data_IF_146187761334
#
_entry.id   IF_146187761334
#
_cell.length_a   1.000
_cell.length_b   1.000
_cell.length_c   1.000
_cell.angle_alpha   90.00
_cell.angle_beta   90.00
_cell.angle_gamma   90.00
#
_symmetry.space_group_name_H-M   'P 1'
#
loop_
_entity.id
_entity.type
_entity.pdbx_description
1 polymer ?
#
# COMPACT_ATOMS: atom_id res chain seq x y z
N UNK A 1 -0.03 -37.77 -8.36
CA UNK A 1 -0.14 -38.10 -6.98
C UNK A 1 0.05 -36.20 -6.23
N UNK A 2 -0.91 -35.30 -5.40
CA UNK A 2 -0.61 -34.31 -4.72
C UNK A 2 0.33 -34.68 -3.49
N UNK A 3 1.22 -34.04 -3.83
CA UNK A 3 2.38 -34.38 -2.86
C UNK A 3 1.43 -33.14 -2.15
N UNK A 4 1.27 -33.69 -0.84
CA UNK A 4 0.81 -32.62 0.47
C UNK A 4 2.13 -31.38 1.01
N UNK A 5 1.85 -30.36 0.82
CA UNK A 5 2.66 -29.47 1.08
C UNK A 5 2.95 -29.04 2.84
N UNK A 6 4.57 -29.15 2.84
CA UNK A 6 4.62 -29.67 4.29
C UNK A 6 3.67 -28.57 5.76
N UNK A 7 3.28 -28.66 6.35
CA UNK A 7 2.92 -28.32 7.52
C UNK A 7 3.19 -26.44 7.61
N UNK A 8 4.49 -26.59 7.40
CA UNK A 8 5.33 -25.10 7.79
C UNK A 8 5.07 -24.18 6.59
N UNK A 9 5.09 -24.71 5.37
CA UNK A 9 4.90 -24.06 4.02
C UNK A 9 3.71 -23.46 3.70
N UNK A 10 2.35 -24.63 4.73
CA UNK A 10 0.69 -23.86 4.45
C UNK A 10 0.86 -23.03 5.78
N UNK A 11 1.58 -23.24 6.67
CA UNK A 11 1.23 -22.06 8.08
C UNK A 11 1.85 -20.66 7.51
N UNK A 12 3.19 -20.25 6.65
CA UNK A 12 3.49 -19.40 6.29
C UNK A 12 2.69 -19.03 4.66
N UNK A 13 2.42 -19.36 4.40
CA UNK A 13 1.25 -19.08 3.46
C UNK A 13 -0.15 -18.59 3.64
N UNK A 14 -0.70 -19.19 4.63
CA UNK A 14 -1.90 -18.34 5.46
C UNK A 14 -1.59 -17.21 6.16
N UNK A 15 -0.49 -17.08 6.39
CA UNK A 15 -0.10 -15.28 6.95
C UNK A 15 0.11 -14.67 6.06
N UNK A 16 0.98 -14.94 4.72
CA UNK A 16 0.98 -14.09 4.05
C UNK A 16 -0.16 -13.89 2.90
N UNK A 17 -1.15 -14.79 3.02
CA UNK A 17 -1.92 -14.37 2.33
C UNK A 17 -2.95 -13.28 3.56
N UNK A 18 -3.11 -13.87 4.57
CA UNK A 18 -3.80 -12.60 5.85
C UNK A 18 -3.23 -11.52 5.65
N UNK A 19 -1.92 -11.66 5.80
CA UNK A 19 -0.93 -10.06 6.14
C UNK A 19 -1.43 -9.13 4.53
N UNK A 20 -1.59 -9.90 3.13
CA UNK A 20 -1.77 -9.20 1.86
C UNK A 20 -3.27 -9.03 2.11
N UNK A 21 -4.39 -10.13 2.62
CA UNK A 21 -5.97 -9.53 2.81
C UNK A 21 -6.05 -8.50 3.60
N UNK A 22 -5.30 -7.85 5.01
CA UNK A 22 -5.52 -7.09 5.90
C UNK A 22 -5.23 -5.72 5.43
N UNK A 23 -3.74 -6.08 4.35
CA UNK A 23 -3.50 -4.85 3.69
C UNK A 23 -4.19 -4.37 3.04
N UNK A 24 -5.05 -4.84 2.02
CA UNK A 24 -5.88 -4.66 1.22
C UNK A 24 -7.15 -4.13 1.53
N UNK A 25 -7.58 -4.82 2.33
CA UNK A 25 -8.65 -4.44 3.36
C UNK A 25 -8.35 -3.14 4.15
N UNK A 26 -7.62 -2.74 4.43
CA UNK A 26 -7.52 -1.59 4.78
C UNK A 26 -6.79 -0.16 3.86
N UNK A 27 -6.39 -0.86 3.19
CA UNK A 27 -6.46 0.17 1.61
C UNK A 27 -7.70 0.46 1.19
N UNK A 28 -8.44 -0.44 0.97
CA UNK A 28 -9.42 -0.14 0.70
C UNK A 28 -11.30 0.64 1.68
N UNK A 29 -10.97 0.63 2.45
CA UNK A 29 -11.38 1.75 3.74
C UNK A 29 -10.98 2.57 3.55
N UNK A 30 -9.47 2.97 3.40
CA UNK A 30 -9.02 4.59 3.51
C UNK A 30 -8.64 4.92 1.94
N UNK A 31 -9.50 4.31 1.05
CA UNK A 31 -10.00 4.59 -0.32
C UNK A 31 -11.71 5.05 0.11
N UNK A 32 -12.83 4.47 0.38
CA UNK A 32 -13.49 4.77 0.59
C UNK A 32 -13.85 6.16 1.64
N UNK A 33 -13.23 6.16 2.64
CA UNK A 33 -13.21 7.44 3.70
C UNK A 33 -12.51 8.76 2.68
N UNK A 34 -11.65 8.99 2.32
CA UNK A 34 -10.80 9.35 1.72
C UNK A 34 -11.88 11.03 1.47
N UNK A 35 -12.17 10.49 0.09
CA UNK A 35 -13.01 11.74 -0.48
C UNK A 35 -13.66 12.64 0.66
N UNK A 36 -14.52 11.80 1.85
CA UNK A 36 -15.10 12.69 3.01
C UNK A 36 -14.35 13.10 3.76
N UNK A 37 -13.03 12.31 4.16
CA UNK A 37 -11.67 13.35 4.46
C UNK A 37 -11.73 14.42 4.38
N UNK A 38 -11.69 14.56 2.81
CA UNK A 38 -11.11 16.08 2.46
C UNK A 38 -12.24 17.09 2.52
N UNK A 39 -13.26 16.65 2.11
CA UNK A 39 -14.51 17.73 2.36
C UNK A 39 -15.21 17.56 4.07
N UNK A 40 -14.71 16.84 4.15
CA UNK A 40 -15.87 17.02 5.83
C UNK A 40 -14.76 17.38 6.85
N UNK A 41 -13.42 16.96 6.92
CA UNK A 41 -12.53 17.47 8.43
C UNK A 41 -11.37 18.47 7.50
N UNK A 42 -11.48 18.27 6.19
CA UNK A 42 -10.43 19.74 5.82
C UNK A 42 -10.86 20.60 4.90
N UNK A 43 -12.49 20.28 4.94
CA UNK A 43 -13.07 21.63 3.94
C UNK A 43 -12.74 21.64 2.45
N UNK A 44 -12.21 21.04 2.11
CA UNK A 44 -11.70 21.42 0.45
C UNK A 44 -12.84 21.33 -0.11
N UNK A 45 -12.72 22.67 -0.93
CA UNK A 45 -13.85 22.36 -2.09
C UNK A 45 -13.29 21.02 -3.11
N UNK A 46 -14.11 21.14 -4.18
CA UNK A 46 -13.85 19.97 -5.36
C UNK A 46 -12.86 20.08 -5.82
N UNK A 47 -12.57 21.93 -6.56
CA UNK A 47 -11.42 21.98 -7.69
C UNK A 47 -10.00 21.81 -6.52
N UNK A 48 -9.52 22.15 -5.34
CA UNK A 48 -8.77 21.95 -4.41
C UNK A 48 -8.97 20.44 -4.55
N UNK A 49 -9.42 19.11 -3.76
CA UNK A 49 -9.72 17.90 -4.27
C UNK A 49 -9.17 17.02 -5.06
N UNK A 50 -9.36 18.11 -6.48
CA UNK A 50 -8.69 17.61 -7.59
C UNK A 50 -7.20 17.78 -7.81
N UNK A 51 -6.40 18.91 -7.19
CA UNK A 51 -5.10 18.85 -6.92
C UNK A 51 -4.65 18.01 -6.14
N UNK A 52 -5.41 17.59 -5.29
CA UNK A 52 -4.95 16.35 -3.86
C UNK A 52 -4.77 14.83 -4.51
N UNK A 53 -5.66 14.74 -5.96
CA UNK A 53 -5.62 13.71 -6.62
C UNK A 53 -4.11 13.30 -7.16
N UNK A 54 -3.46 14.40 -7.28
CA UNK A 54 -1.85 14.39 -8.13
C UNK A 54 -1.09 13.78 -7.30
N UNK A 55 -0.67 14.22 -6.33
CA UNK A 55 0.28 13.59 -4.93
C UNK A 55 -0.21 12.11 -4.82
N UNK A 56 -1.19 11.81 -4.95
CA UNK A 56 -1.96 10.48 -4.46
C UNK A 56 -1.75 9.54 -5.79
N UNK A 57 -1.84 9.89 -7.05
CA UNK A 57 -1.60 9.29 -8.70
C UNK A 57 -0.51 9.28 -8.45
N UNK A 58 0.37 10.50 -8.50
CA UNK A 58 2.35 10.70 -8.86
C UNK A 58 2.94 9.18 -8.47
N UNK A 59 3.06 8.49 -7.51
CA UNK A 59 3.55 7.18 -7.04
C UNK A 59 3.37 5.94 -8.24
N UNK A 60 1.89 5.94 -8.43
CA UNK A 60 1.25 5.40 -9.55
C UNK A 60 2.07 5.75 -10.98
N UNK A 61 2.12 6.74 -11.45
CA UNK A 61 2.55 7.03 -12.64
C UNK A 61 4.46 6.45 -12.65
N UNK A 62 4.46 6.96 -11.75
CA UNK A 62 6.39 6.53 -11.33
C UNK A 62 6.41 4.65 -10.48
N UNK A 63 5.63 3.98 -11.01
CA UNK A 63 5.59 2.51 -10.15
C UNK A 63 6.26 2.04 -10.90
N UNK A 64 6.86 2.21 -12.48
CA UNK A 64 7.40 1.13 -13.26
C UNK A 64 9.00 1.82 -13.02
N UNK A 65 9.35 3.02 -12.70
CA UNK A 65 10.52 3.48 -12.32
C UNK A 65 11.08 2.75 -10.66
N UNK A 66 10.01 2.86 -9.49
CA UNK A 66 9.91 2.45 -8.80
C UNK A 66 10.36 0.57 -8.21
N UNK A 67 9.63 0.25 -8.91
CA UNK A 67 8.82 -1.41 -9.16
C UNK A 67 10.53 -1.51 -9.09
N UNK A 68 11.33 -1.22 -10.82
CA UNK A 68 12.21 -1.61 -11.16
C UNK A 68 13.14 -1.14 -10.35
N UNK A 69 13.46 -0.55 -9.53
CA UNK A 69 14.51 -0.12 -8.69
C UNK A 69 14.48 -1.27 -7.42
N UNK A 70 13.23 -1.50 -7.41
CA UNK A 70 13.00 -2.19 -5.89
C UNK A 70 13.11 -3.84 -6.30
N UNK A 71 13.79 -4.16 -7.21
CA UNK A 71 14.01 -5.12 -7.76
C UNK A 71 15.30 -5.97 -7.08
N UNK A 72 15.87 -4.68 -7.00
CA UNK A 72 17.46 -5.13 -6.02
C UNK A 72 17.44 -5.11 -4.64
N UNK A 73 16.01 -5.05 -4.19
CA UNK A 73 15.48 -5.29 -2.64
C UNK A 73 14.61 -6.57 -2.18
N UNK A 74 14.71 -7.08 -0.97
CA UNK A 74 14.27 -8.04 -0.73
C UNK A 74 13.14 -7.81 -0.68
N UNK A 75 11.84 -8.72 -1.10
CA UNK A 75 10.54 -8.53 -1.47
C UNK A 75 9.55 -8.28 -0.04
N UNK A 76 9.85 -8.99 0.92
CA UNK A 76 9.11 -9.27 1.80
C UNK A 76 9.60 -8.31 2.93
N UNK A 77 10.78 -7.64 2.80
CA UNK A 77 11.25 -6.47 3.26
C UNK A 77 10.90 -5.13 2.95
N UNK A 78 10.36 -4.97 1.38
CA UNK A 78 9.49 -4.18 0.78
C UNK A 78 8.36 -4.19 1.18
N UNK A 79 7.80 -5.19 0.90
CA UNK A 79 6.53 -5.01 1.45
C UNK A 79 6.01 -5.00 3.34
N UNK A 80 7.40 -5.02 3.88
CA UNK A 80 7.61 -4.13 5.48
C UNK A 80 7.27 -2.75 5.25
N UNK A 81 8.00 -2.17 4.42
CA UNK A 81 8.59 -0.76 4.39
C UNK A 81 7.26 -0.13 4.12
N UNK A 82 6.72 -0.73 2.88
CA UNK A 82 5.41 -0.68 2.41
C UNK A 82 4.27 -0.23 3.55
N UNK A 83 4.09 -1.27 4.02
CA UNK A 83 3.36 -1.43 5.10
C UNK A 83 3.71 -0.24 6.29
N UNK A 84 5.09 0.41 6.41
CA UNK A 84 5.23 1.25 8.00
C UNK A 84 4.84 2.57 7.07
N UNK A 85 5.02 2.70 5.55
CA UNK A 85 4.78 3.66 5.16
C UNK A 85 3.35 4.05 5.18
N UNK A 86 2.29 3.06 4.34
CA UNK A 86 1.02 3.70 4.92
C UNK A 86 0.51 3.42 5.97
N UNK A 87 1.16 2.82 7.10
CA UNK A 87 0.58 3.27 8.50
C UNK A 87 1.03 4.27 9.09
N UNK A 88 1.92 4.54 8.96
CA UNK A 88 2.59 6.15 9.05
C UNK A 88 1.92 7.08 8.67
N UNK A 89 1.59 7.26 7.40
CA UNK A 89 1.04 8.00 6.60
C UNK A 89 -0.47 8.45 7.06
N UNK A 90 -1.25 7.35 7.09
CA UNK A 90 -2.70 7.31 7.80
C UNK A 90 -2.89 8.07 8.90
N UNK A 91 -1.38 7.25 10.00
CA UNK A 91 -1.40 8.10 11.30
C UNK A 91 -1.32 9.11 10.95
N UNK A 92 -0.56 9.77 10.47
CA UNK A 92 -0.27 11.40 10.27
C UNK A 92 -1.51 12.20 9.93
N UNK A 93 -2.08 11.73 8.32
CA UNK A 93 -3.25 12.15 8.44
C UNK A 93 -4.30 12.19 9.38
N UNK A 94 -4.58 10.84 10.27
CA UNK A 94 -5.78 11.13 11.38
C UNK A 94 -5.34 12.35 12.17
N UNK A 95 -4.10 12.95 12.70
CA UNK A 95 -4.20 14.15 12.83
C UNK A 95 -4.08 15.10 12.57
N UNK A 96 -4.09 15.06 11.45
CA UNK A 96 -4.40 16.81 10.12
C UNK A 96 -6.09 17.04 10.28
N UNK A 97 -6.26 18.14 10.86
CA UNK A 97 -7.68 19.13 11.54
C UNK A 97 -7.72 20.33 10.28
N UNK A 98 -8.84 20.90 10.41
CA UNK A 98 -9.01 21.56 9.62
C UNK A 98 -8.00 22.93 9.52
N UNK A 99 -7.33 23.39 8.46
CA UNK A 99 -6.18 24.41 9.05
C UNK A 99 -4.87 23.89 8.26
N UNK A 100 -5.20 22.35 8.18
CA UNK A 100 -3.52 21.72 7.77
C UNK A 100 -3.22 22.31 6.51
N UNK A 101 -1.66 22.73 6.37
CA UNK A 101 -1.24 22.74 5.35
C UNK A 101 -1.77 21.69 4.20
N UNK A 102 -1.89 22.80 2.36
CA UNK A 102 -1.75 21.80 1.95
C UNK A 102 -0.70 21.13 1.16
N UNK A 103 0.26 21.23 1.82
CA UNK A 103 1.65 21.23 1.49
C UNK A 103 1.77 19.88 2.36
N UNK A 104 1.56 19.91 3.46
CA UNK A 104 1.53 18.82 4.51
C UNK A 104 0.99 18.15 4.04
N UNK A 105 -0.51 17.91 3.99
CA UNK A 105 -1.47 16.82 3.46
C UNK A 105 -0.97 16.30 2.33
N UNK A 106 -0.33 16.93 1.65
CA UNK A 106 -0.11 16.17 0.39
C UNK A 106 0.86 15.23 0.58
N UNK A 107 1.78 15.81 1.30
CA UNK A 107 3.43 14.74 1.88
C UNK A 107 2.40 14.07 2.65
N UNK A 108 1.49 13.70 3.02
CA UNK A 108 1.17 12.37 4.14
C UNK A 108 0.60 11.45 2.95
N UNK A 109 0.04 12.29 2.13
CA UNK A 109 -0.93 11.17 1.30
C UNK A 109 -0.74 10.53 0.18
N UNK A 110 0.81 11.58 -0.09
CA UNK A 110 1.76 11.14 -1.32
C UNK A 110 2.43 9.76 -0.64
N UNK A 111 2.86 9.85 0.68
CA UNK A 111 3.64 8.38 1.80
C UNK A 111 2.60 7.61 1.57
N UNK A 112 1.21 7.70 2.16
CA UNK A 112 0.71 6.66 2.16
C UNK A 112 0.35 6.06 0.63
N UNK A 113 0.21 7.23 -0.76
CA UNK A 113 -0.18 6.74 -1.99
C UNK A 113 1.27 5.65 -2.51
N UNK A 114 2.64 6.18 -2.00
CA UNK A 114 3.76 5.54 -2.31
C UNK A 114 3.88 3.70 -1.64
N UNK A 115 3.52 4.00 -0.40
CA UNK A 115 3.69 2.46 0.42
C UNK A 115 1.66 1.80 -0.35
N UNK A 116 0.93 1.92 -0.95
CA UNK A 116 0.12 1.20 -1.16
C UNK A 116 0.50 0.59 -2.96
N UNK A 117 1.38 1.83 -3.74
CA UNK A 117 1.92 0.65 -5.07
C UNK A 117 2.92 0.52 -4.81
N UNK A 118 4.04 0.31 -3.71
CA UNK A 118 4.84 -0.38 -3.50
C UNK A 118 4.27 -1.89 -3.02
N UNK A 119 3.16 -2.15 -2.19
CA UNK A 119 2.65 -3.14 -1.95
C UNK A 119 2.05 -4.01 -3.07
N UNK A 120 1.35 -2.86 -3.57
CA UNK A 120 0.72 -3.50 -4.95
C UNK A 120 2.11 -4.31 -5.88
N UNK A 121 2.93 -3.66 -6.10
CA UNK A 121 4.00 -4.42 -6.97
C UNK A 121 4.76 -5.55 -6.36
N UNK A 122 4.59 -5.72 -5.10
CA UNK A 122 5.19 -6.81 -4.29
C UNK A 122 4.54 -8.00 -4.28
N UNK A 123 3.01 -7.74 -4.43
CA UNK A 123 2.06 -8.59 -4.46
C UNK A 123 2.04 -9.74 -5.21
N UNK A 124 2.42 -9.78 -6.33
CA UNK A 124 2.24 -10.55 -7.50
C UNK A 124 3.44 -11.21 -7.68
N UNK A 125 4.51 -10.72 -7.12
CA UNK A 125 6.08 -11.16 -7.10
C UNK A 125 5.95 -12.31 -5.74
N UNK A 126 5.41 -12.08 -5.08
CA UNK A 126 5.67 -12.68 -3.51
C UNK A 126 4.79 -14.04 -4.29
N UNK A 127 3.24 -13.92 -4.35
CA UNK A 127 2.52 -14.75 -4.58
C UNK A 127 2.80 -15.62 -5.60
N UNK A 128 3.95 -15.47 -6.87
CA UNK A 128 4.35 -16.31 -7.62
C UNK A 128 5.26 -16.96 -7.46
N UNK A 129 6.30 -16.28 -6.42
CA UNK A 129 7.35 -17.13 -5.95
C UNK A 129 6.81 -17.69 -4.70
N UNK A 130 5.90 -17.83 -3.91
CA UNK A 130 5.51 -18.83 -3.17
C UNK A 130 4.62 -19.76 -3.73
N UNK A 131 4.04 -19.65 -5.23
CA UNK A 131 3.43 -20.79 -5.80
C UNK A 131 4.52 -21.93 -6.20
N UNK A 132 5.55 -21.09 -6.92
CA UNK A 132 6.54 -21.35 -7.56
C UNK A 132 7.19 -22.24 -6.74
N UNK A 133 7.43 -22.26 -5.59
CA UNK A 133 8.18 -23.18 -4.65
C UNK A 133 7.25 -24.34 -4.06
N UNK A 134 6.06 -24.53 -4.63
CA UNK A 134 5.15 -25.82 -4.48
C UNK A 134 5.20 -26.95 -5.62
N UNK A 135 5.86 -26.60 -6.79
CA UNK A 135 5.72 -26.75 -8.20
C UNK A 135 7.28 -27.50 -7.91
N UNK A 136 8.46 -27.36 -7.47
CA UNK A 136 9.71 -27.40 -7.53
C UNK A 136 10.25 -28.29 -5.91
N UNK A 137 9.18 -28.80 -4.75
CA UNK A 137 9.24 -29.52 -3.84
C UNK A 137 8.32 -31.12 -3.98
#
# INVERSE_FOLDING_TARGET
>A
MSEAASPRIRKTMVFVLLALFLGQFGSGVYDLIFSNFLRDAQHLDVEMRGFIELPRELPGILSLFVVSLLFMFNEVRMAGVACLLMFGGMYALAFCGAGTSLWALSAWILTVSLGQHILMGMIDTIVIHTARRRTVA
#
